data_IF_036308573155
#
_entry.id   IF_036308573155
#
_cell.length_a   1.000
_cell.length_b   1.000
_cell.length_c   1.000
_cell.angle_alpha   90.00
_cell.angle_beta   90.00
_cell.angle_gamma   90.00
#
_symmetry.space_group_name_H-M   'P 1'
#
loop_
_entity.id
_entity.type
_entity.pdbx_description
1 polymer ?
#
# COMPACT_ATOMS: atom_id res chain seq x y z
N UNK A 1 10.44 -77.70 70.56
CA UNK A 1 9.01 -77.74 70.53
C UNK A 1 8.51 -76.73 69.56
N UNK A 2 7.78 -77.22 69.20
CA UNK A 2 6.72 -76.19 67.93
C UNK A 2 6.25 -74.84 68.39
N UNK A 3 6.34 -73.86 67.22
CA UNK A 3 5.08 -72.55 66.66
C UNK A 3 5.21 -71.95 66.66
N UNK A 4 4.92 -71.37 64.72
CA UNK A 4 4.21 -71.15 64.11
C UNK A 4 4.07 -69.38 64.35
N UNK A 5 4.58 -68.98 62.62
CA UNK A 5 3.70 -68.68 61.79
C UNK A 5 2.63 -67.22 62.38
N UNK A 6 2.15 -66.21 61.18
CA UNK A 6 2.90 -65.95 59.64
C UNK A 6 2.46 -64.52 60.06
N UNK A 7 2.71 -63.30 59.04
CA UNK A 7 1.55 -63.28 58.07
C UNK A 7 0.37 -62.28 58.76
N UNK A 8 0.00 -60.78 58.12
CA UNK A 8 -0.20 -60.61 56.82
C UNK A 8 -0.96 -59.18 56.93
N UNK A 9 -0.85 -58.85 55.58
CA UNK A 9 -1.53 -57.51 55.05
C UNK A 9 -0.61 -56.24 54.30
N UNK A 10 -0.85 -55.91 53.30
CA UNK A 10 -1.68 -56.16 52.07
C UNK A 10 -1.15 -55.33 50.91
N UNK A 11 -1.00 -56.04 49.48
CA UNK A 11 -1.00 -55.11 48.24
C UNK A 11 -2.06 -54.31 48.24
N UNK A 12 -2.20 -53.06 47.80
CA UNK A 12 -2.43 -52.46 47.26
C UNK A 12 -1.93 -50.93 46.53
N UNK A 13 -1.29 -50.13 45.78
CA UNK A 13 -1.76 -50.54 44.22
C UNK A 13 -0.90 -49.70 43.57
N UNK A 14 -0.33 -50.76 42.77
CA UNK A 14 0.25 -50.20 41.30
C UNK A 14 -0.92 -49.17 40.90
N UNK A 15 -0.16 -48.37 40.22
CA UNK A 15 -1.32 -46.52 39.56
C UNK A 15 -0.67 -45.99 40.26
N UNK A 16 0.46 -44.74 40.10
CA UNK A 16 0.40 -44.34 38.82
C UNK A 16 1.95 -43.69 38.42
N UNK A 17 3.09 -45.09 37.88
CA UNK A 17 3.97 -44.48 37.17
C UNK A 17 3.27 -43.87 36.21
N UNK A 18 2.82 -42.50 36.00
CA UNK A 18 2.77 -41.31 34.75
C UNK A 18 4.02 -41.20 34.46
N UNK A 19 4.41 -41.78 33.15
CA UNK A 19 5.31 -41.44 32.45
C UNK A 19 4.94 -39.74 32.33
N UNK A 20 6.07 -39.06 32.93
CA UNK A 20 6.14 -37.26 32.31
C UNK A 20 6.50 -37.55 31.08
N UNK A 21 5.10 -37.62 30.22
CA UNK A 21 5.06 -37.19 28.76
C UNK A 21 4.24 -36.46 28.48
N UNK A 22 3.98 -35.38 28.92
CA UNK A 22 3.98 -34.35 27.63
C UNK A 22 4.61 -32.98 28.52
N UNK A 23 5.47 -32.25 27.72
CA UNK A 23 6.31 -31.22 27.58
C UNK A 23 5.21 -30.01 26.78
N UNK A 24 3.99 -29.72 28.56
CA UNK A 24 3.09 -29.16 27.76
C UNK A 24 3.98 -27.99 26.38
N UNK A 25 3.49 -28.06 25.40
CA UNK A 25 3.83 -27.42 24.24
C UNK A 25 4.04 -26.05 24.69
N UNK A 26 5.25 -25.41 24.58
CA UNK A 26 5.47 -24.07 25.46
C UNK A 26 5.38 -23.45 24.22
N UNK A 27 3.82 -22.95 24.24
CA UNK A 27 3.30 -21.85 23.06
C UNK A 27 3.77 -20.26 23.72
N UNK A 28 5.12 -20.14 23.51
CA UNK A 28 5.54 -18.53 23.46
C UNK A 28 5.29 -17.93 22.41
N UNK A 29 5.02 -16.72 22.18
CA UNK A 29 4.92 -15.86 21.05
C UNK A 29 5.81 -15.77 20.55
N UNK A 30 6.23 -16.30 19.14
CA UNK A 30 7.48 -16.25 18.21
C UNK A 30 7.55 -14.06 17.75
N UNK A 31 8.19 -13.57 18.14
CA UNK A 31 8.07 -11.92 18.00
C UNK A 31 9.25 -12.40 16.34
N UNK A 32 8.50 -11.55 15.27
CA UNK A 32 9.24 -11.08 14.05
C UNK A 32 9.54 -9.86 13.89
N UNK A 33 10.55 -9.15 13.47
CA UNK A 33 10.45 -8.01 13.18
C UNK A 33 11.49 -7.86 11.89
N UNK A 34 11.05 -6.85 11.13
CA UNK A 34 11.56 -6.47 9.96
C UNK A 34 10.49 -5.03 9.67
N UNK A 35 12.02 -4.33 8.86
CA UNK A 35 11.70 -3.28 8.67
C UNK A 35 11.42 -2.55 6.72
N UNK A 36 9.78 -2.43 6.92
CA UNK A 36 9.13 -2.69 5.28
C UNK A 36 10.09 -0.77 4.98
N UNK A 37 11.07 -0.89 4.02
CA UNK A 37 11.37 0.28 3.29
C UNK A 37 10.16 1.24 2.28
N UNK A 38 10.13 2.37 2.68
CA UNK A 38 8.73 3.51 2.04
C UNK A 38 9.45 3.26 0.40
N UNK A 39 8.48 2.94 -0.38
CA UNK A 39 8.62 3.22 -1.47
C UNK A 39 7.28 4.11 -2.30
N UNK A 40 7.51 4.45 -2.97
CA UNK A 40 6.53 5.64 -3.91
C UNK A 40 6.33 5.70 -5.38
N UNK A 41 5.30 5.26 -5.94
CA UNK A 41 5.79 5.09 -7.22
C UNK A 41 4.18 5.41 -8.48
N UNK A 42 4.29 6.01 -9.37
CA UNK A 42 4.12 6.61 -10.22
C UNK A 42 3.58 6.21 -11.30
N UNK A 43 2.46 6.02 -11.90
CA UNK A 43 2.60 5.66 -12.91
C UNK A 43 1.59 5.98 -14.02
N UNK A 44 2.39 6.62 -15.05
CA UNK A 44 1.23 7.22 -16.21
C UNK A 44 0.65 6.75 -17.63
N UNK A 45 -0.36 6.46 -17.61
CA UNK A 45 -0.36 6.42 -19.65
C UNK A 45 -1.33 7.37 -19.93
N UNK A 46 -0.62 7.92 -21.14
CA UNK A 46 -1.16 8.64 -22.16
C UNK A 46 -2.42 7.88 -22.54
N UNK A 47 -3.60 8.76 -22.52
CA UNK A 47 -4.52 8.79 -23.75
C UNK A 47 -4.57 8.58 -25.17
N UNK A 48 -3.61 9.46 -25.68
CA UNK A 48 -3.34 9.43 -27.08
C UNK A 48 -4.47 10.50 -27.70
N UNK A 49 -5.20 11.54 -26.78
CA UNK A 49 -5.87 12.25 -26.71
C UNK A 49 -5.62 13.36 -27.99
N UNK A 50 -6.70 13.49 -28.77
CA UNK A 50 -6.90 14.62 -29.99
C UNK A 50 -7.94 15.40 -29.34
N UNK A 51 -7.39 17.09 -29.23
CA UNK A 51 -7.97 18.07 -28.76
C UNK A 51 -8.40 18.87 -29.99
N UNK A 52 -9.76 19.42 -29.82
CA UNK A 52 -10.02 20.64 -31.33
C UNK A 52 -9.65 21.79 -29.90
N UNK A 53 -8.46 22.59 -31.00
CA UNK A 53 -8.04 23.95 -30.60
C UNK A 53 -9.52 24.89 -30.91
N UNK A 54 -10.01 24.87 -32.18
CA UNK A 54 -10.77 25.61 -33.12
C UNK A 54 -11.84 25.46 -32.20
N UNK A 55 -12.46 24.79 -31.92
CA UNK A 55 -13.90 24.50 -31.50
C UNK A 55 -13.76 24.73 -29.72
N UNK A 56 -12.73 24.44 -29.09
CA UNK A 56 -12.48 24.76 -27.43
C UNK A 56 -12.85 23.25 -26.81
N UNK A 57 -11.93 22.75 -27.00
CA UNK A 57 -12.05 21.10 -26.21
C UNK A 57 -12.12 21.73 -24.93
N UNK A 58 -12.98 20.67 -23.59
CA UNK A 58 -12.82 21.18 -22.56
C UNK A 58 -13.04 20.04 -22.00
N UNK A 59 -12.81 19.19 -20.33
CA UNK A 59 -13.08 17.99 -20.04
C UNK A 59 -12.56 16.99 -20.75
N UNK A 60 -11.66 17.00 -21.63
CA UNK A 60 -10.92 16.14 -22.53
C UNK A 60 -10.24 15.01 -21.23
N UNK A 61 -10.64 13.91 -21.38
CA UNK A 61 -9.56 12.93 -20.68
C UNK A 61 -8.15 12.33 -21.40
N UNK A 62 -6.82 13.11 -21.22
CA UNK A 62 -5.59 12.99 -21.47
C UNK A 62 -4.80 11.79 -21.01
N UNK A 63 -4.73 11.13 -19.91
CA UNK A 63 -4.32 10.20 -19.42
C UNK A 63 -4.93 10.02 -18.19
N UNK A 64 -4.44 8.81 -17.97
CA UNK A 64 -4.51 7.92 -16.15
C UNK A 64 -3.04 8.02 -16.10
N UNK A 65 -3.70 8.07 -14.46
CA UNK A 65 -2.33 7.61 -13.14
C UNK A 65 -2.58 6.74 -11.96
N UNK A 66 -1.72 5.47 -12.12
CA UNK A 66 -2.13 5.36 -10.81
C UNK A 66 -0.74 5.49 -9.98
N UNK A 67 -0.89 5.85 -8.43
CA UNK A 67 -0.20 6.08 -7.87
C UNK A 67 -0.43 4.97 -6.40
N UNK A 68 1.10 4.58 -5.92
CA UNK A 68 1.53 3.50 -5.04
C UNK A 68 2.26 3.98 -4.03
N UNK A 69 1.86 4.32 -2.82
CA UNK A 69 2.98 4.74 -2.06
C UNK A 69 2.52 5.05 -0.35
N UNK A 70 3.56 3.88 0.44
CA UNK A 70 3.08 3.18 1.21
C UNK A 70 3.33 4.42 3.01
N UNK A 71 3.40 5.39 2.50
CA UNK A 71 4.32 6.97 3.16
C UNK A 71 3.02 6.86 4.43
N UNK A 72 3.14 6.40 5.50
CA UNK A 72 2.08 6.66 6.58
C UNK A 72 1.56 8.43 7.05
N UNK A 73 2.20 8.76 6.59
CA UNK A 73 2.87 10.61 6.65
C UNK A 73 1.78 11.72 5.43
N UNK A 74 1.67 10.29 4.05
CA UNK A 74 1.50 10.76 3.68
C UNK A 74 2.13 11.03 2.06
N UNK A 75 1.86 11.93 1.01
CA UNK A 75 2.91 12.38 0.07
C UNK A 75 1.99 13.27 -0.76
N UNK A 76 2.93 13.64 -1.71
CA UNK A 76 2.56 15.31 -2.74
C UNK A 76 2.68 14.95 -4.08
N UNK A 77 1.84 14.73 -5.02
CA UNK A 77 1.79 14.91 -6.38
C UNK A 77 1.82 15.99 -6.99
N UNK A 78 3.05 16.70 -7.58
CA UNK A 78 2.51 17.72 -8.22
C UNK A 78 2.61 17.53 -10.06
N UNK A 79 1.47 17.98 -10.59
CA UNK A 79 1.07 18.22 -11.67
C UNK A 79 1.97 19.08 -12.54
N UNK A 80 3.15 19.44 -13.39
CA UNK A 80 3.28 20.01 -14.25
C UNK A 80 3.59 20.16 -16.00
N UNK A 81 3.50 21.58 -16.12
CA UNK A 81 3.61 21.33 -17.39
C UNK A 81 5.02 21.71 -18.05
N UNK A 82 5.44 21.05 -19.15
CA UNK A 82 6.45 21.81 -19.60
C UNK A 82 6.81 22.92 -20.17
N UNK A 83 5.35 23.46 -21.01
CA UNK A 83 5.16 25.19 -21.65
C UNK A 83 4.58 25.69 -20.73
N UNK A 84 4.47 25.86 -19.25
CA UNK A 84 3.74 26.64 -18.54
C UNK A 84 2.28 26.87 -18.36
N UNK A 85 1.61 25.79 -18.96
CA UNK A 85 -0.15 25.97 -19.41
C UNK A 85 -0.54 26.34 -20.82
N UNK A 86 0.26 26.63 -21.65
CA UNK A 86 -0.05 26.42 -22.57
C UNK A 86 0.12 25.52 -23.74
N UNK A 87 -0.34 25.19 -24.97
CA UNK A 87 -0.22 24.82 -25.96
C UNK A 87 0.75 24.89 -26.91
N UNK A 88 1.68 24.41 -27.46
CA UNK A 88 2.68 24.79 -28.75
C UNK A 88 2.36 23.80 -29.56
N UNK A 89 2.25 24.62 -31.13
CA UNK A 89 2.79 23.81 -32.28
C UNK A 89 3.98 24.63 -32.50
N UNK A 90 4.85 23.59 -33.32
CA UNK A 90 6.45 23.80 -33.99
C UNK A 90 5.86 24.63 -35.23
N UNK A 91 4.20 24.45 -35.86
CA UNK A 91 4.09 25.55 -37.07
C UNK A 91 4.65 26.89 -36.95
N UNK A 92 4.92 27.46 -38.18
CA UNK A 92 5.57 29.00 -38.09
C UNK A 92 4.60 30.18 -37.92
N UNK A 93 4.45 30.82 -36.96
CA UNK A 93 3.44 31.70 -36.78
C UNK A 93 1.84 31.51 -36.03
N UNK A 94 2.59 30.17 -35.15
CA UNK A 94 1.29 29.48 -34.84
C UNK A 94 1.35 30.36 -32.96
N UNK A 95 0.07 30.49 -32.77
CA UNK A 95 0.05 31.20 -31.18
C UNK A 95 -0.42 29.96 -30.08
N UNK A 96 0.55 30.20 -28.71
CA UNK A 96 0.17 29.73 -28.18
C UNK A 96 -1.08 29.84 -27.31
N UNK A 97 -1.72 28.28 -26.95
CA UNK A 97 -3.25 28.65 -26.32
C UNK A 97 -3.26 28.25 -24.97
N UNK A 98 -3.71 28.74 -24.30
CA UNK A 98 -3.62 28.73 -22.61
C UNK A 98 -4.54 27.12 -22.72
N UNK A 99 -3.95 26.52 -21.26
CA UNK A 99 -5.39 25.40 -21.23
C UNK A 99 -5.29 25.47 -19.22
N UNK A 100 -6.62 24.73 -18.59
CA UNK A 100 -6.14 24.11 -17.24
C UNK A 100 -6.32 23.00 -17.47
N UNK A 101 -5.53 22.53 -16.25
CA UNK A 101 -5.50 21.05 -15.63
C UNK A 101 -6.23 20.49 -14.59
N UNK A 102 -7.02 19.31 -15.00
CA UNK A 102 -7.49 18.93 -13.45
C UNK A 102 -6.44 17.15 -13.25
N UNK A 103 -6.83 17.13 -11.54
CA UNK A 103 -6.27 15.60 -11.49
C UNK A 103 -6.70 15.28 -10.22
N UNK A 104 -7.64 14.10 -10.02
CA UNK A 104 -8.45 13.41 -9.08
C UNK A 104 -8.97 14.47 -8.44
N UNK A 105 -10.25 15.10 -9.13
CA UNK A 105 -11.11 16.53 -8.62
C UNK A 105 -10.42 17.78 -8.23
N UNK A 106 -9.22 18.11 -8.34
CA UNK A 106 -8.38 18.93 -8.01
C UNK A 106 -7.91 19.65 -9.33
N UNK A 107 -8.67 21.13 -9.61
CA UNK A 107 -8.22 21.81 -10.66
C UNK A 107 -7.22 22.65 -10.45
N UNK A 108 -6.47 23.02 -11.42
CA UNK A 108 -4.72 23.51 -11.40
C UNK A 108 -5.32 24.85 -12.73
N UNK A 109 -4.13 25.41 -12.63
CA UNK A 109 -3.92 26.43 -13.50
C UNK A 109 -2.50 25.27 -14.31
N UNK A 110 -2.91 25.49 -15.70
CA UNK A 110 -2.25 24.88 -16.84
C UNK A 110 -0.67 25.06 -16.72
N UNK A 111 0.00 25.57 -15.87
CA UNK A 111 1.36 25.78 -15.77
C UNK A 111 1.78 24.95 -14.27
N UNK A 112 1.66 24.57 -13.25
CA UNK A 112 1.88 23.66 -12.25
C UNK A 112 0.88 23.53 -11.24
N UNK A 113 0.46 22.40 -10.44
CA UNK A 113 -0.67 22.51 -9.33
C UNK A 113 0.27 21.24 -8.53
N UNK A 114 0.15 21.16 -6.98
CA UNK A 114 -0.30 20.26 -6.11
C UNK A 114 -1.61 19.28 -5.62
N UNK A 115 -1.53 17.91 -5.28
CA UNK A 115 -2.76 17.21 -4.63
C UNK A 115 -2.04 16.60 -3.85
N UNK A 116 -2.52 16.95 -2.61
CA UNK A 116 -2.04 16.37 -1.13
C UNK A 116 -2.70 15.11 -0.74
N UNK A 117 -1.99 14.01 -0.25
CA UNK A 117 -2.44 12.58 0.03
C UNK A 117 -2.02 12.73 1.52
N UNK A 118 -2.85 12.80 2.65
CA UNK A 118 -2.48 12.80 3.81
C UNK A 118 -2.45 11.27 4.32
N UNK A 119 -2.30 10.38 3.93
CA UNK A 119 -1.70 8.90 4.05
C UNK A 119 -1.31 8.34 2.69
N UNK A 120 -1.32 6.59 3.12
CA UNK A 120 -0.81 5.72 2.34
C UNK A 120 -1.92 5.22 1.52
N UNK A 121 -1.40 5.56 0.10
CA UNK A 121 -2.43 4.94 -1.12
C UNK A 121 -1.69 3.62 -1.92
N UNK A 122 -2.59 2.76 -2.16
CA UNK A 122 -2.20 1.65 -2.78
C UNK A 122 -3.01 1.33 -4.51
N UNK A 123 -2.39 1.58 -5.19
CA UNK A 123 -3.27 1.79 -6.65
C UNK A 123 -4.14 2.41 -6.82
N UNK A 124 -3.70 4.09 -6.37
CA UNK A 124 -4.97 5.02 -6.39
C UNK A 124 -4.57 5.33 -7.92
N UNK A 125 -6.31 5.69 -8.53
CA UNK A 125 -6.55 5.83 -10.04
C UNK A 125 -7.06 7.36 -10.14
#
# INVERSE_FOLDING_TARGET
MIRIAAAAAAVAALFAAAPALAAAGASGPIQLNSTVLQTCTVAVTDAGATLNILSGSSNVAVGSVVENCNDGAGYTITVASSNNGTLKSSATGAQAIGYTTSYDGTNGSGGSFTVTRSSAQFNKT
#
